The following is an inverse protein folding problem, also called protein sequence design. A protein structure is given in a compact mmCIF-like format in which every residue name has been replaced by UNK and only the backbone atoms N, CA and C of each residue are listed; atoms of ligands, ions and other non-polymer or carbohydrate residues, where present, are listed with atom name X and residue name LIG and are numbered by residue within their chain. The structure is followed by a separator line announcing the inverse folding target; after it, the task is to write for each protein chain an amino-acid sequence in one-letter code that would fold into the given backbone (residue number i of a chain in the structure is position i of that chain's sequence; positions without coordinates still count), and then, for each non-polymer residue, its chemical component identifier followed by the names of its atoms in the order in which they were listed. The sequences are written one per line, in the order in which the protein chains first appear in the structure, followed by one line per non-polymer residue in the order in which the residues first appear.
data_IF_303546419780
#
_entry.id   IF_303546419780
#
_cell.length_a   1.000
_cell.length_b   1.000
_cell.length_c   1.000
_cell.angle_alpha   90.00
_cell.angle_beta   90.00
_cell.angle_gamma   90.00
#
_symmetry.space_group_name_H-M   'P 1'
#
loop_
_entity.id
_entity.type
_entity.pdbx_description
1 polymer ?
#
# COMPACT_ATOMS: atom_id res chain seq x y z
N UNK A 1 -0.14 -9.96 3.79
CA UNK A 1 -0.40 -8.93 2.69
C UNK A 1 -1.86 -8.95 2.41
N UNK A 2 -1.64 -10.09 0.78
CA UNK A 2 -2.45 -10.75 -0.75
C UNK A 2 -3.86 -11.08 0.15
N UNK A 3 -4.03 -12.04 1.28
CA UNK A 3 -5.13 -11.80 2.06
C UNK A 3 -5.97 -11.27 2.71
N UNK A 4 -5.28 -10.35 3.21
CA UNK A 4 -6.15 -9.12 3.65
C UNK A 4 -6.53 -8.14 2.67
N UNK A 5 -5.98 -7.89 1.48
CA UNK A 5 -6.17 -7.45 0.20
C UNK A 5 -7.71 -8.13 -0.05
N UNK A 6 -7.66 -9.76 -0.69
CA UNK A 6 -8.96 -10.38 -0.94
C UNK A 6 -9.76 -9.91 -0.16
N UNK A 7 -9.64 -10.08 0.86
CA UNK A 7 -10.85 -10.13 2.25
C UNK A 7 -11.13 -8.77 2.12
N UNK A 8 -10.11 -7.32 1.79
CA UNK A 8 -11.16 -6.52 1.84
C UNK A 8 -11.80 -5.75 0.45
N UNK A 9 -11.07 -6.36 -0.61
CA UNK A 9 -11.58 -6.43 -1.87
C UNK A 9 -13.15 -6.71 -1.79
N UNK A 10 -12.88 -7.93 -0.97
CA UNK A 10 -14.14 -9.12 -0.79
C UNK A 10 -15.38 -8.29 -0.81
N UNK A 11 -14.84 -7.66 0.44
CA UNK A 11 -16.09 -7.12 1.56
C UNK A 11 -16.33 -5.66 1.15
N UNK A 12 -15.56 -5.04 0.64
CA UNK A 12 -15.46 -3.33 0.29
C UNK A 12 -15.53 -3.35 -1.50
N UNK A 13 -15.60 -3.91 -1.80
CA UNK A 13 -15.40 -4.45 -3.60
C UNK A 13 -14.71 -2.78 -3.78
N UNK A 14 -15.24 -1.27 -4.64
CA UNK A 14 -14.81 -0.30 -5.25
C UNK A 14 -14.43 0.54 -4.09
N UNK A 15 -14.92 0.18 -2.51
CA UNK A 15 -14.60 1.47 -1.88
C UNK A 15 -12.81 0.72 -1.47
N UNK A 16 -12.35 -0.48 -1.71
CA UNK A 16 -11.10 -1.31 -1.33
C UNK A 16 -9.92 -0.46 -2.50
N UNK A 17 -10.69 -0.56 -3.97
CA UNK A 17 -9.96 0.42 -4.75
C UNK A 17 -9.59 1.52 -4.37
N UNK A 18 -10.91 2.42 -3.98
CA UNK A 18 -10.26 3.81 -3.75
C UNK A 18 -9.31 4.11 -2.79
N UNK A 19 -9.65 3.48 -1.16
CA UNK A 19 -8.35 3.41 -0.28
C UNK A 19 -6.80 2.61 -1.07
N UNK A 20 -6.85 2.12 -1.95
CA UNK A 20 -5.36 1.49 -2.74
C UNK A 20 -4.93 2.26 -3.35
N UNK A 21 -6.32 3.02 -3.83
CA UNK A 21 -5.03 4.54 -5.19
C UNK A 21 -4.67 5.28 -4.33
N UNK A 22 -5.27 5.36 -3.34
CA UNK A 22 -5.31 6.91 -2.17
C UNK A 22 -3.67 6.22 -1.60
N UNK A 23 -3.76 5.60 -0.90
CA UNK A 23 -2.67 4.67 -0.42
C UNK A 23 -1.18 4.43 -1.47
N UNK A 24 -1.32 4.50 -2.48
CA UNK A 24 -0.57 5.04 -3.79
C UNK A 24 0.14 6.38 -4.25
N UNK A 25 -0.94 6.87 -4.24
CA UNK A 25 -0.58 8.35 -3.81
C UNK A 25 0.29 8.91 -2.80
N UNK A 26 0.33 8.44 -1.60
CA UNK A 26 0.80 8.65 -0.49
C UNK A 26 2.21 7.96 -0.75
N UNK A 27 2.84 7.18 -1.79
CA UNK A 27 3.86 6.55 -1.68
C UNK A 27 4.69 8.12 -2.66
N UNK A 28 5.97 8.15 -2.37
CA UNK A 28 7.05 8.87 -2.95
C UNK A 28 7.51 8.35 -4.27
N UNK A 29 7.64 9.88 -5.05
CA UNK A 29 7.62 8.89 -6.37
C UNK A 29 9.24 8.44 -7.18
N UNK A 30 10.10 8.62 -5.42
CA UNK A 30 11.34 8.05 -5.47
C UNK A 30 11.33 6.77 -5.26
N UNK A 31 10.40 6.40 -4.54
CA UNK A 31 9.73 5.15 -4.02
C UNK A 31 9.25 3.95 -5.62
N UNK A 32 8.23 4.61 -5.92
CA UNK A 32 7.59 3.44 -6.92
C UNK A 32 7.14 4.58 -7.99
N UNK A 33 7.84 3.60 -8.95
CA UNK A 33 7.63 5.11 -10.30
C UNK A 33 6.15 5.35 -10.83
N UNK A 34 5.80 5.70 -11.77
CA UNK A 34 4.17 6.24 -12.70
C UNK A 34 4.21 4.92 -12.73
N UNK A 35 5.09 3.84 -13.69
CA UNK A 35 4.21 2.93 -14.05
C UNK A 35 4.26 1.77 -13.33
N UNK A 36 5.21 1.48 -12.69
CA UNK A 36 4.55 0.62 -11.60
C UNK A 36 3.25 0.90 -10.56
N UNK A 37 3.33 2.12 -10.82
CA UNK A 37 2.27 2.76 -10.11
C UNK A 37 0.68 2.27 -10.52
N UNK A 38 1.06 2.68 -11.98
CA UNK A 38 -0.43 2.39 -12.65
C UNK A 38 -0.18 0.80 -13.07
N UNK A 39 0.37 0.49 -13.29
CA UNK A 39 0.30 -1.15 -13.28
C UNK A 39 -0.57 -1.97 -12.37
N UNK A 40 -0.38 -0.93 -10.78
CA UNK A 40 -0.53 -2.19 -9.57
C UNK A 40 -2.18 -1.31 -9.99
N UNK A 41 -3.10 0.01 -10.16
CA UNK A 41 -3.88 0.93 -10.48
C UNK A 41 -4.53 -0.50 -11.02
N UNK A 42 -4.38 -0.51 -12.04
CA UNK A 42 -5.07 -1.08 -13.62
C UNK A 42 -5.15 -3.02 -13.06
N UNK A 43 -4.27 -3.27 -12.14
CA UNK A 43 -4.39 -4.60 -11.95
C UNK A 43 -5.76 -4.55 -10.38
N UNK A 44 -5.43 -3.49 -9.91
CA UNK A 44 -6.98 -3.50 -8.62
C UNK A 44 -7.99 -2.80 -9.22
N UNK A 45 -8.45 -2.02 -10.27
CA UNK A 45 -9.27 -2.30 -11.26
C UNK A 45 -10.09 -2.87 -11.99
N UNK A 46 -9.19 -4.15 -12.18
CA UNK A 46 -9.03 -5.86 -12.79
C UNK A 46 -10.32 -6.10 -11.82
N UNK A 47 -9.73 -6.42 -10.76
CA UNK A 47 -10.22 -6.92 -9.50
C UNK A 47 -11.52 -6.92 -9.28
N UNK A 48 -11.59 -5.60 -9.38
CA UNK A 48 -13.43 -4.98 -8.87
C UNK A 48 -14.39 -5.35 -9.83
N UNK A 49 -13.89 -5.40 -10.88
CA UNK A 49 -14.62 -5.83 -11.85
C UNK A 49 -15.10 -7.10 -11.81
N UNK A 50 -14.44 -8.16 -11.15
CA UNK A 50 -14.58 -9.49 -11.31
C UNK A 50 -14.12 -10.31 -12.46
N UNK A 51 -12.67 -10.90 -12.31
CA UNK A 51 -12.93 -12.92 -12.04
C UNK A 51 -11.87 -13.54 -11.78
N UNK A 52 -10.49 -12.68 -11.62
CA UNK A 52 -9.08 -13.54 -11.52
C UNK A 52 -8.42 -12.51 -10.35
N UNK A 53 -8.48 -13.09 -8.80
CA UNK A 53 -7.76 -12.67 -7.70
C UNK A 53 -6.24 -12.81 -7.84
N UNK A 54 -5.87 -14.14 -8.56
CA UNK A 54 -4.62 -14.61 -8.88
C UNK A 54 -3.83 -13.56 -9.54
N UNK A 55 -4.47 -12.88 -10.17
CA UNK A 55 -3.61 -11.73 -11.39
C UNK A 55 -3.09 -10.12 -10.74
N UNK A 56 -3.46 -10.28 -9.32
CA UNK A 56 -3.26 -9.27 -8.84
C UNK A 56 -2.06 -9.79 -7.31
N UNK A 57 -1.40 -10.71 -6.99
CA UNK A 57 -0.92 -11.32 -6.44
C UNK A 57 0.74 -10.70 -6.94
N UNK A 58 0.92 -11.05 -8.09
CA UNK A 58 1.84 -10.75 -9.05
C UNK A 58 2.63 -8.93 -8.36
N UNK A 59 1.70 -8.38 -9.17
CA UNK A 59 1.80 -6.90 -9.22
C UNK A 59 1.80 -6.28 -7.41
N UNK A 60 1.18 -7.23 -6.58
CA UNK A 60 1.20 -6.73 -5.08
C UNK A 60 2.39 -6.79 -5.07
N UNK A 61 2.97 -8.32 -4.79
CA UNK A 61 4.04 -8.80 -4.26
C UNK A 61 5.54 -7.46 -4.96
N UNK A 62 5.53 -7.74 -6.12
CA UNK A 62 6.27 -6.59 -7.08
C UNK A 62 6.12 -4.74 -6.30
N UNK A 63 5.17 -4.71 -5.96
CA UNK A 63 5.19 -3.14 -5.62
C UNK A 63 5.61 -3.27 -3.63
N UNK A 64 5.16 -4.26 -3.33
CA UNK A 64 5.35 -4.45 -1.51
C UNK A 64 6.96 -4.46 -1.82
N UNK A 65 7.68 -5.04 -2.84
CA UNK A 65 9.25 -5.08 -2.69
C UNK A 65 9.77 -4.20 -3.17
N UNK A 66 9.09 -3.42 -4.39
CA UNK A 66 9.52 -2.10 -4.66
C UNK A 66 9.57 -1.24 -3.37
N UNK A 67 8.80 -1.18 -2.92
CA UNK A 67 8.21 -0.09 -1.58
C UNK A 67 9.54 -0.78 -0.62
N UNK A 68 9.87 -2.13 -0.28
CA UNK A 68 10.73 -2.51 0.92
C UNK A 68 12.25 -2.37 0.61
N UNK A 69 12.30 -2.37 -0.43
CA UNK A 69 13.81 -1.83 -0.66
C UNK A 69 13.92 -0.74 -1.00
N UNK A 70 13.25 0.10 -0.74
CA UNK A 70 13.42 1.34 -0.31
C UNK A 70 13.89 2.34 0.57
N UNK A 71 15.57 2.82 0.77
CA UNK A 71 15.15 2.85 2.58
C UNK A 71 14.79 4.32 2.86
N UNK A 72 13.72 5.07 2.04
CA UNK A 72 13.55 6.35 2.46
C UNK A 72 11.96 5.71 3.22
N UNK A 73 11.41 4.83 2.09
CA UNK A 73 10.46 4.47 2.68
C UNK A 73 10.67 3.73 4.33
N UNK A 74 11.41 2.16 3.87
CA UNK A 74 11.69 1.98 5.28
C UNK A 74 11.83 2.93 6.29
N UNK A 75 12.95 3.56 6.28
CA UNK A 75 12.95 4.67 7.42
C UNK A 75 11.50 5.84 7.89
N UNK A 76 10.66 5.50 7.09
CA UNK A 76 9.22 6.75 7.39
C UNK A 76 8.69 5.49 8.33
N UNK A 77 8.45 4.59 7.42
CA UNK A 77 7.94 3.11 8.05
C UNK A 77 8.43 2.93 9.78
N UNK A 78 9.51 2.75 9.86
CA UNK A 78 10.65 2.47 11.16
C UNK A 78 10.42 4.00 11.88
N UNK A 79 9.93 5.17 11.24
CA UNK A 79 9.66 5.99 12.08
C UNK A 79 8.81 6.10 12.32
N UNK A 80 7.00 5.90 11.82
CA UNK A 80 5.88 5.92 12.08
C UNK A 80 5.90 4.68 13.27
N UNK A 81 6.45 3.65 13.17
CA UNK A 81 6.17 2.82 14.01
C UNK A 81 6.99 2.94 15.30
N UNK A 82 7.92 3.82 15.33
CA UNK A 82 8.40 4.58 16.47
C UNK A 82 7.25 4.70 17.50
N UNK A 83 7.42 3.92 18.88
CA UNK A 83 6.57 4.56 19.83
C UNK A 83 6.58 5.97 19.78
N UNK A 84 5.46 6.92 19.16
CA UNK A 84 5.64 8.58 19.72
C UNK A 84 6.17 8.92 20.89
N UNK A 85 7.19 9.40 20.93
CA UNK A 85 8.25 9.28 21.89
C UNK A 85 7.29 9.90 22.78
N UNK A 86 6.59 9.51 23.99
CA UNK A 86 5.95 10.45 24.78
C UNK A 86 6.37 11.22 25.91
N UNK A 87 6.48 12.64 25.07
CA UNK A 87 7.01 13.91 25.74
C UNK A 87 6.07 13.93 27.00
N UNK A 88 6.82 13.10 27.94
CA UNK A 88 6.75 14.05 29.35
C UNK A 88 6.69 14.79 29.45
N UNK A 89 5.73 15.91 29.13
CA UNK A 89 5.88 17.39 29.82
C UNK A 89 5.86 17.16 31.21
N UNK A 90 6.85 17.29 31.75
CA UNK A 90 7.38 17.29 33.60
C UNK A 90 6.02 18.30 34.04
N UNK A 91 4.61 18.09 34.26
CA UNK A 91 4.13 19.26 35.30
C UNK A 91 4.76 19.49 36.28
N UNK A 92 5.56 20.61 36.51
CA UNK A 92 6.24 20.94 37.45
C UNK A 92 5.09 22.14 38.42
#
# INVERSE_FOLDING_TARGET
VSYVLRSLTRAYGLRACEWAKEAILLIPSTAVTESESSRFLNALSKLASEADSSALFGPLEELSDVCRRNRAVQESVQGALKPHQLNFVRVS
#
